data_IF_454763968893
#
_entry.id   IF_454763968893
#
_cell.length_a   1.000
_cell.length_b   1.000
_cell.length_c   1.000
_cell.angle_alpha   90.00
_cell.angle_beta   90.00
_cell.angle_gamma   90.00
#
_symmetry.space_group_name_H-M   'P 1'
#
loop_
_entity.id
_entity.type
_entity.pdbx_description
1 polymer ?
#
# COMPACT_ATOMS: atom_id res chain seq x y z
N UNK A 1 19.30 -8.70 10.85
CA UNK A 1 17.88 -9.22 10.71
C UNK A 1 16.87 -8.17 10.68
N UNK A 2 16.76 -7.61 9.82
CA UNK A 2 16.07 -6.37 9.42
C UNK A 2 14.27 -6.27 10.22
N UNK A 3 14.65 -6.09 11.41
CA UNK A 3 13.08 -5.15 12.01
C UNK A 3 12.58 -4.19 11.82
N UNK A 4 13.18 -3.17 10.42
CA UNK A 4 13.19 -1.64 10.61
C UNK A 4 10.97 -1.13 9.59
N UNK A 5 10.85 -2.06 9.40
CA UNK A 5 9.45 -1.83 8.37
C UNK A 5 8.61 -2.33 9.26
N UNK A 6 8.71 -3.31 9.93
CA UNK A 6 7.18 -4.18 10.54
C UNK A 6 6.79 -2.73 11.52
N UNK A 7 7.53 -1.59 12.26
CA UNK A 7 7.55 -0.47 13.31
C UNK A 7 6.51 0.81 12.59
N UNK A 8 6.97 0.57 11.12
CA UNK A 8 6.34 1.42 10.31
C UNK A 8 4.75 1.28 9.81
N UNK A 9 4.18 0.44 9.19
CA UNK A 9 2.97 -0.08 9.23
C UNK A 9 2.34 -0.75 9.97
N UNK A 10 1.36 -0.54 11.15
CA UNK A 10 1.18 -1.55 11.57
C UNK A 10 0.12 -2.72 11.21
N UNK A 11 -0.46 -3.60 11.96
CA UNK A 11 -1.27 -4.62 11.68
C UNK A 11 -2.91 -3.69 11.20
N UNK A 12 -3.73 -4.20 10.64
CA UNK A 12 -4.96 -3.43 9.73
C UNK A 12 -4.94 -2.12 10.24
N UNK A 13 -3.88 -1.57 9.77
CA UNK A 13 -3.68 -0.29 9.00
C UNK A 13 -3.78 -0.34 7.39
N UNK A 14 -5.14 0.26 6.95
CA UNK A 14 -4.73 0.19 5.44
C UNK A 14 -3.91 1.40 5.28
N UNK A 15 -3.86 1.14 3.84
CA UNK A 15 -2.84 1.49 3.09
C UNK A 15 -3.81 1.95 1.30
N UNK A 16 -3.99 3.28 1.08
CA UNK A 16 -4.20 3.52 0.02
C UNK A 16 -3.40 3.91 -1.09
N UNK A 17 -4.10 3.13 -1.77
CA UNK A 17 -2.98 3.69 -3.17
C UNK A 17 -4.23 4.69 -4.02
N UNK A 18 -3.21 5.59 -4.67
CA UNK A 18 -3.39 6.58 -5.19
C UNK A 18 -3.01 6.91 -6.78
N UNK A 19 -3.83 6.05 -7.33
CA UNK A 19 -3.49 5.69 -8.99
C UNK A 19 -4.36 6.38 -9.82
N UNK A 20 -4.04 7.60 -9.84
CA UNK A 20 -4.78 8.22 -10.72
C UNK A 20 -4.23 9.02 -12.07
N UNK A 21 -4.64 9.58 -13.22
CA UNK A 21 -4.17 9.90 -14.31
C UNK A 21 -4.09 11.11 -14.43
N UNK A 22 -4.70 12.10 -13.10
CA UNK A 22 -4.44 13.49 -12.75
C UNK A 22 -4.47 13.45 -11.83
N UNK A 23 -2.60 14.21 -10.61
CA UNK A 23 -2.30 13.96 -9.57
C UNK A 23 -1.95 15.84 -8.90
N UNK A 24 -2.82 16.92 -9.88
CA UNK A 24 -2.86 18.34 -9.67
C UNK A 24 -3.42 18.20 -7.84
N UNK A 25 -4.19 17.55 -7.43
CA UNK A 25 -4.86 17.84 -6.45
C UNK A 25 -4.65 16.87 -5.71
N UNK A 26 -3.20 16.23 -5.58
CA UNK A 26 -2.69 15.10 -4.76
C UNK A 26 -2.11 15.50 -3.63
N UNK A 27 -2.35 16.62 -2.70
CA UNK A 27 -2.37 17.43 -1.48
C UNK A 27 -3.55 17.47 -0.69
N UNK A 28 -5.03 17.56 -1.37
CA UNK A 28 -6.42 17.42 -0.85
C UNK A 28 -6.63 16.02 -0.72
N UNK A 29 -6.31 15.36 -2.14
CA UNK A 29 -6.60 14.03 -1.85
C UNK A 29 -5.82 13.50 -0.47
N UNK A 30 -5.01 13.69 -0.07
CA UNK A 30 -3.86 13.23 0.94
C UNK A 30 -4.93 13.61 2.11
N UNK A 31 -4.66 14.86 2.30
CA UNK A 31 -5.74 15.48 3.24
C UNK A 31 -7.15 14.92 3.90
N UNK A 32 -7.86 15.00 2.65
CA UNK A 32 -9.19 14.22 2.85
C UNK A 32 -8.64 12.75 3.91
N UNK A 33 -7.68 12.05 3.40
CA UNK A 33 -7.76 10.54 3.31
C UNK A 33 -7.08 10.50 4.95
N UNK A 34 -6.38 11.81 5.29
CA UNK A 34 -5.72 11.72 6.45
C UNK A 34 -6.42 11.95 7.64
N UNK A 35 -7.45 12.67 7.61
CA UNK A 35 -8.86 13.21 8.14
C UNK A 35 -9.61 12.12 8.46
N UNK A 36 -9.63 11.71 7.37
CA UNK A 36 -10.22 10.22 7.21
C UNK A 36 -9.63 8.82 8.76
N UNK A 37 -8.56 8.85 8.76
CA UNK A 37 -7.91 7.78 9.29
C UNK A 37 -6.71 7.01 8.39
N UNK A 38 -6.67 7.77 6.94
CA UNK A 38 -5.79 6.58 6.46
C UNK A 38 -4.20 7.88 6.63
N UNK A 39 -3.70 7.08 7.42
CA UNK A 39 -1.86 7.34 7.50
C UNK A 39 -1.10 7.05 6.47
N UNK A 40 -0.96 5.90 5.71
CA UNK A 40 -0.13 5.01 5.17
C UNK A 40 -1.06 5.02 3.69
N UNK A 41 -0.16 6.26 2.47
CA UNK A 41 -0.50 6.24 1.74
C UNK A 41 0.81 5.74 0.30
N UNK A 42 0.32 5.00 -0.77
CA UNK A 42 1.14 5.05 -2.19
C UNK A 42 0.61 6.02 -3.03
N UNK A 43 1.41 6.25 -3.91
CA UNK A 43 1.35 7.26 -4.82
C UNK A 43 2.06 5.99 -5.78
N UNK A 44 1.19 5.48 -7.19
CA UNK A 44 1.47 4.59 -8.24
C UNK A 44 2.28 4.89 -9.27
N UNK A 45 3.45 5.23 -9.36
CA UNK A 45 4.76 4.96 -10.63
C UNK A 45 3.96 5.16 -12.05
N UNK A 46 2.84 4.76 -11.96
CA UNK A 46 2.29 4.56 -13.79
C UNK A 46 1.65 5.73 -14.45
N UNK A 47 1.58 7.09 -13.16
CA UNK A 47 1.76 8.15 -13.69
C UNK A 47 3.22 8.76 -13.58
N UNK A 48 3.87 9.54 -14.65
CA UNK A 48 4.93 9.90 -14.57
C UNK A 48 5.15 11.62 -13.48
N UNK A 49 4.27 11.97 -13.33
CA UNK A 49 4.12 13.04 -11.79
C UNK A 49 3.90 12.24 -11.13
N UNK A 50 3.47 11.52 -10.39
CA UNK A 50 4.04 10.28 -9.14
C UNK A 50 4.84 10.75 -8.30
N UNK A 51 5.88 11.15 -8.63
CA UNK A 51 6.94 12.02 -7.22
C UNK A 51 7.26 13.05 -7.40
N UNK A 52 6.67 13.95 -8.29
CA UNK A 52 6.30 15.14 -7.49
C UNK A 52 5.30 15.10 -6.91
N UNK A 53 3.99 14.97 -7.03
CA UNK A 53 3.25 14.50 -6.61
C UNK A 53 3.28 14.25 -4.76
N UNK A 54 4.08 13.05 -4.69
CA UNK A 54 4.73 12.80 -3.30
C UNK A 54 5.23 13.84 -3.02
N UNK A 55 6.08 14.01 -3.11
CA UNK A 55 6.98 15.37 -2.55
C UNK A 55 6.78 16.77 -2.05
N UNK A 56 5.35 16.45 -3.03
CA UNK A 56 4.68 18.23 -2.58
C UNK A 56 3.63 17.69 -1.54
N UNK A 57 3.26 16.63 -1.32
CA UNK A 57 2.42 15.87 -0.21
C UNK A 57 3.01 15.99 1.07
N UNK A 58 4.02 15.21 1.11
CA UNK A 58 5.35 15.34 1.91
C UNK A 58 5.54 16.93 2.75
N UNK A 59 5.71 17.91 1.60
CA UNK A 59 6.09 19.02 2.30
C UNK A 59 5.24 20.21 2.93
N UNK A 60 3.45 19.69 2.43
CA UNK A 60 2.18 20.05 2.86
C UNK A 60 1.91 19.45 4.04
N UNK A 61 2.24 18.54 4.10
CA UNK A 61 1.33 17.55 5.47
C UNK A 61 2.48 16.38 5.67
N UNK A 62 3.17 17.34 7.01
CA UNK A 62 4.19 16.69 7.62
C UNK A 62 3.83 16.12 8.94
N UNK A 63 4.25 15.09 9.53
CA UNK A 63 4.16 14.30 10.74
C UNK A 63 3.34 13.16 10.63
N UNK A 64 2.21 12.72 10.77
CA UNK A 64 1.54 11.36 10.91
C UNK A 64 1.74 11.07 9.54
N UNK A 65 1.57 11.44 8.56
CA UNK A 65 1.55 10.39 7.37
C UNK A 65 2.66 9.96 6.93
N UNK A 66 2.95 8.30 6.47
CA UNK A 66 3.74 7.83 6.02
C UNK A 66 3.25 7.37 4.44
N UNK A 67 4.31 8.10 3.71
CA UNK A 67 4.39 8.05 1.93
C UNK A 67 4.97 7.01 1.27
N UNK A 68 4.73 6.40 0.62
CA UNK A 68 5.67 5.21 -0.71
C UNK A 68 4.99 5.64 -1.92
N UNK A 69 5.89 5.17 -2.68
CA UNK A 69 5.93 4.63 -3.79
C UNK A 69 5.50 3.60 -4.54
N UNK A 70 4.07 3.49 -4.91
CA UNK A 70 4.10 2.07 -5.81
C UNK A 70 4.24 1.97 -7.33
N UNK A 71 4.08 0.59 -7.45
CA UNK A 71 4.37 0.09 -9.21
C UNK A 71 5.96 0.24 -9.64
N UNK A 72 6.75 0.20 -8.21
CA UNK A 72 8.23 0.47 -8.61
C UNK A 72 8.51 -0.89 -9.41
N UNK A 73 9.31 -0.82 -10.37
CA UNK A 73 9.27 -1.64 -11.35
C UNK A 73 10.64 -2.26 -11.41
N UNK A 74 11.74 -1.62 -11.10
CA UNK A 74 13.50 -2.09 -11.06
C UNK A 74 14.47 -0.79 -10.14
N UNK A 75 15.37 -1.49 -9.58
CA UNK A 75 16.45 -0.79 -9.09
C UNK A 75 16.57 0.91 -9.48
N UNK A 76 16.09 1.44 -10.29
CA UNK A 76 16.22 2.82 -10.86
C UNK A 76 15.57 3.82 -10.14
N UNK A 77 14.14 3.04 -10.80
CA UNK A 77 12.98 3.88 -9.58
C UNK A 77 13.08 3.24 -8.58
N UNK A 78 13.12 2.46 -7.90
CA UNK A 78 13.19 2.47 -6.25
C UNK A 78 14.06 3.63 -5.82
N UNK A 79 15.69 3.95 -6.59
CA UNK A 79 16.55 5.02 -5.92
C UNK A 79 15.97 5.87 -6.33
N UNK A 80 15.15 6.62 -7.21
CA UNK A 80 14.77 7.93 -7.92
C UNK A 80 13.24 7.49 -6.65
N UNK A 81 12.69 7.18 -6.29
CA UNK A 81 11.62 7.29 -5.24
C UNK A 81 11.74 7.65 -4.14
N UNK A 82 13.19 7.23 -3.78
CA UNK A 82 13.81 7.21 -2.01
C UNK A 82 13.75 8.38 -2.37
N UNK A 83 14.69 9.03 -3.38
CA UNK A 83 15.14 10.27 -3.47
C UNK A 83 14.60 11.23 -3.63
N UNK A 84 13.37 10.99 -3.72
CA UNK A 84 11.90 12.39 -3.97
C UNK A 84 10.89 12.04 -2.44
N UNK A 85 11.89 11.44 -1.74
CA UNK A 85 10.95 11.17 -0.09
C UNK A 85 10.26 10.18 0.29
N UNK A 86 10.18 8.98 -0.97
CA UNK A 86 9.07 7.30 -0.18
C UNK A 86 9.91 6.89 0.86
N UNK A 87 9.30 6.89 1.63
CA UNK A 87 9.48 6.17 2.85
C UNK A 87 9.05 4.96 2.93
N UNK A 88 8.26 3.58 1.66
CA UNK A 88 8.34 2.82 1.74
C UNK A 88 8.14 2.46 0.32
N UNK A 89 8.63 1.63 -0.28
CA UNK A 89 8.26 1.20 -1.99
C UNK A 89 7.56 -0.12 -1.90
N UNK A 90 6.68 -0.05 -2.77
CA UNK A 90 5.64 -1.06 -3.47
C UNK A 90 5.88 -1.93 -4.87
N UNK A 91 6.18 -3.04 -4.59
CA UNK A 91 6.03 -3.52 -6.70
C UNK A 91 4.92 -4.18 -6.69
N UNK A 92 4.64 -4.37 -7.78
CA UNK A 92 3.83 -5.23 -8.50
C UNK A 92 3.61 -6.89 -8.56
N UNK A 93 5.00 -7.03 -8.59
CA UNK A 93 5.28 -8.68 -8.84
C UNK A 93 6.71 -8.76 -7.96
N UNK A 94 7.07 -10.01 -7.39
CA UNK A 94 8.37 -10.13 -6.95
C UNK A 94 9.44 -9.98 -8.10
N UNK A 95 10.40 -8.77 -7.29
CA UNK A 95 11.40 -8.10 -7.63
C UNK A 95 12.73 -7.79 -7.20
N UNK A 96 13.49 -8.86 -6.78
CA UNK A 96 14.47 -8.73 -5.72
C UNK A 96 15.14 -7.54 -5.73
N UNK A 97 16.04 -6.98 -6.72
CA UNK A 97 16.62 -6.00 -7.17
C UNK A 97 15.83 -4.68 -6.06
N UNK A 98 14.71 -4.69 -6.23
CA UNK A 98 13.80 -3.58 -5.59
C UNK A 98 14.26 -3.45 -4.24
N UNK A 99 13.88 -5.00 -3.78
CA UNK A 99 14.22 -5.19 -2.20
C UNK A 99 15.26 -5.42 -1.96
N UNK A 100 16.21 -5.38 -2.56
CA UNK A 100 17.65 -5.14 -2.13
C UNK A 100 18.20 -3.58 -2.00
N UNK A 101 17.73 -2.57 -3.25
CA UNK A 101 17.77 -1.54 -3.14
C UNK A 101 16.94 -0.66 -1.84
N UNK A 102 16.16 -0.95 -1.61
CA UNK A 102 14.98 -0.86 -0.45
C UNK A 102 16.04 -0.99 0.92
N UNK A 103 15.83 -2.20 1.75
CA UNK A 103 16.36 -2.88 2.10
C UNK A 103 18.20 -2.08 2.76
N UNK A 104 19.14 -1.52 1.54
CA UNK A 104 20.16 -1.26 1.29
C UNK A 104 19.79 0.30 1.86
N UNK A 105 18.67 0.97 1.46
CA UNK A 105 18.36 2.56 2.00
C UNK A 105 17.76 2.57 3.51
N UNK A 106 17.37 1.25 3.99
CA UNK A 106 16.50 1.27 5.11
C UNK A 106 15.02 1.23 4.82
N UNK A 107 14.57 1.31 3.89
CA UNK A 107 12.74 1.76 3.25
C UNK A 107 12.74 0.28 3.25
N UNK A 108 11.20 0.48 3.87
CA UNK A 108 10.58 -0.61 3.52
C UNK A 108 9.96 -1.02 2.51
N UNK A 109 9.59 -2.72 2.67
CA UNK A 109 9.83 -2.67 0.61
C UNK A 109 8.17 -4.02 1.25
N UNK A 110 7.28 -3.40 -0.03
CA UNK A 110 6.13 -4.19 0.40
C UNK A 110 6.01 -4.96 -1.18
N UNK A 111 6.52 -6.08 -1.12
CA UNK A 111 7.02 -7.12 -2.61
C UNK A 111 5.62 -7.65 -2.84
N UNK A 112 5.28 -7.79 -4.27
CA UNK A 112 4.57 -8.00 -5.06
C UNK A 112 4.74 -9.31 -5.08
N UNK A 113 3.12 -10.20 -5.05
CA UNK A 113 3.56 -11.98 -5.33
C UNK A 113 2.09 -11.96 -5.47
N UNK A 114 2.01 -13.56 -5.77
CA UNK A 114 0.55 -14.43 -5.89
C UNK A 114 1.13 -15.38 -5.38
N UNK A 115 1.80 -16.28 -6.25
CA UNK A 115 1.76 -17.75 -5.56
C UNK A 115 2.72 -18.11 -4.61
N UNK A 116 2.01 -18.74 -3.94
CA UNK A 116 3.27 -19.23 -2.99
C UNK A 116 4.83 -19.41 -2.73
N UNK A 117 5.36 -19.49 -3.56
CA UNK A 117 6.35 -19.58 -4.53
C UNK A 117 6.88 -18.31 -4.42
N UNK A 118 6.43 -17.48 -4.90
CA UNK A 118 6.82 -15.73 -5.14
C UNK A 118 6.26 -15.38 -3.70
N UNK A 119 5.71 -15.55 -2.69
CA UNK A 119 5.37 -15.08 -1.24
C UNK A 119 6.56 -15.46 -0.42
N UNK A 120 7.13 -17.09 -0.65
CA UNK A 120 8.08 -17.34 0.31
C UNK A 120 9.35 -16.58 -0.61
N UNK A 121 9.35 -17.24 -1.65
CA UNK A 121 10.73 -15.90 -2.34
C UNK A 121 10.86 -14.23 -2.31
N UNK A 122 10.55 -13.85 -2.13
CA UNK A 122 10.12 -12.11 -1.61
C UNK A 122 10.40 -11.96 -0.02
N UNK A 123 9.41 -13.02 0.92
CA UNK A 123 9.93 -13.11 2.27
C UNK A 123 11.45 -12.98 2.49
N UNK A 124 11.74 -14.37 2.29
CA UNK A 124 13.28 -15.04 2.05
C UNK A 124 14.02 -13.90 1.26
N UNK A 125 13.95 -13.21 0.40
CA UNK A 125 14.81 -12.23 -0.55
C UNK A 125 15.14 -10.99 0.76
N UNK A 126 14.25 -10.62 1.31
CA UNK A 126 13.71 -9.82 2.91
C UNK A 126 12.90 -8.52 2.81
N UNK A 127 12.26 -8.92 1.96
CA UNK A 127 10.40 -7.94 1.93
C UNK A 127 10.07 -7.51 3.42
N UNK A 128 9.99 -6.57 3.24
CA UNK A 128 9.07 -6.41 5.31
C UNK A 128 7.61 -6.62 4.92
N UNK A 129 6.79 -6.53 3.86
CA UNK A 129 5.32 -7.42 3.86
C UNK A 129 5.47 -7.67 2.37
N UNK A 130 4.55 -8.57 2.09
CA UNK A 130 4.34 -9.16 1.08
C UNK A 130 2.63 -8.73 0.35
N UNK A 131 2.73 -7.84 -0.69
CA UNK A 131 1.72 -7.69 -1.29
C UNK A 131 0.84 -8.87 -2.00
N UNK A 132 -0.24 -9.33 -1.78
CA UNK A 132 -0.42 -10.55 -2.70
C UNK A 132 -1.72 -9.49 -3.81
N UNK A 133 -1.35 -9.83 -4.98
CA UNK A 133 -1.91 -9.04 -6.25
C UNK A 133 -2.08 -9.70 -7.19
N UNK A 134 -3.12 -10.05 -7.87
CA UNK A 134 -4.66 -8.95 -7.81
C UNK A 134 -5.31 -10.47 -6.68
N UNK A 135 -5.72 -9.48 -5.34
CA UNK A 135 -6.47 -10.79 -4.70
C UNK A 135 -7.78 -10.79 -4.59
N UNK A 136 -9.18 -9.69 -5.39
CA UNK A 136 -10.19 -10.29 -5.93
C UNK A 136 -10.63 -11.27 -6.57
N UNK A 137 -9.81 -11.22 -6.97
CA UNK A 137 -9.98 -12.87 -7.69
C UNK A 137 -10.32 -14.47 -7.04
N UNK A 138 -9.37 -14.04 -6.38
CA UNK A 138 -8.65 -15.12 -5.32
C UNK A 138 -9.27 -15.25 -3.92
N UNK A 139 -10.00 -14.18 -3.17
CA UNK A 139 -10.88 -14.33 -2.01
C UNK A 139 -9.98 -14.04 -1.17
N UNK A 140 -10.53 -13.95 -0.04
CA UNK A 140 -10.05 -13.76 1.33
C UNK A 140 -9.61 -15.82 1.98
N UNK A 141 -10.24 -16.59 1.47
CA UNK A 141 -9.93 -18.56 1.53
C UNK A 141 -8.87 -18.39 1.05
N UNK A 142 -8.02 -17.67 -0.21
CA UNK A 142 -6.89 -18.24 -0.55
C UNK A 142 -5.88 -17.28 0.59
N UNK A 143 -5.87 -16.38 1.32
CA UNK A 143 -4.86 -15.98 2.07
C UNK A 143 -5.30 -16.77 3.23
N UNK A 144 -5.73 -16.98 3.75
CA UNK A 144 -5.75 -18.38 4.79
C UNK A 144 -5.59 -19.78 4.39
N UNK A 145 -5.42 -20.10 3.39
CA UNK A 145 -5.24 -21.44 2.66
C UNK A 145 -3.65 -21.17 2.57
N UNK A 146 -2.91 -19.94 2.24
CA UNK A 146 -0.92 -19.79 1.76
C UNK A 146 -0.52 -19.73 3.33
N UNK A 147 -1.36 -18.83 4.21
CA UNK A 147 -0.71 -19.24 5.60
C UNK A 147 -0.35 -20.40 6.25
N UNK A 148 -1.72 -20.92 6.42
CA UNK A 148 -1.28 -22.57 6.34
C UNK A 148 -0.28 -22.48 6.78
N UNK A 149 0.85 -23.48 5.08
CA UNK A 149 2.17 -23.66 4.86
C UNK A 149 3.08 -22.57 5.01
N UNK A 150 2.34 -21.42 5.52
CA UNK A 150 3.39 -20.27 5.29
C UNK A 150 3.26 -19.36 6.63
N UNK A 151 2.91 -19.67 7.68
CA UNK A 151 2.79 -18.68 9.09
C UNK A 151 3.56 -17.96 9.00
N UNK A 152 2.75 -16.82 9.55
CA UNK A 152 3.73 -15.27 10.14
C UNK A 152 4.48 -14.60 9.24
N UNK A 153 4.59 -14.67 7.98
CA UNK A 153 4.52 -13.98 6.23
C UNK A 153 3.49 -13.16 6.31
N UNK A 154 3.94 -11.54 6.36
CA UNK A 154 2.65 -10.77 6.82
C UNK A 154 2.13 -10.52 5.08
N UNK A 155 1.26 -11.15 4.90
CA UNK A 155 0.38 -10.55 3.55
C UNK A 155 -0.38 -9.21 3.23
N UNK A 156 -0.58 -8.96 2.51
CA UNK A 156 -1.52 -7.80 2.17
C UNK A 156 -2.16 -7.67 1.21
N UNK A 157 -2.92 -8.23 1.08
CA UNK A 157 -3.88 -8.14 0.47
C UNK A 157 -4.41 -7.14 -0.79
N UNK A 158 -4.30 -6.86 -2.26
CA UNK A 158 -4.34 -5.61 -3.04
C UNK A 158 -4.91 -5.75 -4.44
N UNK A 159 -5.73 -5.15 -4.63
CA UNK A 159 -6.66 -5.19 -5.99
C UNK A 159 -7.56 -5.89 -5.57
N UNK A 160 -9.17 -5.53 -5.98
CA UNK A 160 -10.81 -5.80 -5.99
C UNK A 160 -10.76 -5.61 -4.47
N UNK A 161 -10.38 -5.01 -3.59
CA UNK A 161 -10.51 -4.53 -1.95
C UNK A 161 -11.27 -3.65 -1.88
N UNK A 162 -12.06 -3.89 -0.97
CA UNK A 162 -13.75 -3.11 -0.76
C UNK A 162 -14.16 -3.13 0.94
N UNK A 163 -15.09 -2.29 0.99
CA UNK A 163 -15.54 -2.17 2.55
C UNK A 163 -16.42 -3.45 1.97
N UNK A 164 -17.05 -3.97 1.43
CA UNK A 164 -17.82 -5.69 1.42
C UNK A 164 -16.81 -6.77 1.64
N UNK A 165 -15.47 -6.77 1.42
CA UNK A 165 -14.80 -7.81 2.05
C UNK A 165 -13.26 -7.33 2.60
N UNK A 166 -13.02 -6.08 2.81
CA UNK A 166 -11.79 -5.65 3.83
C UNK A 166 -11.67 -6.58 5.03
N UNK A 167 -12.69 -6.72 5.68
CA UNK A 167 -12.64 -7.42 7.12
C UNK A 167 -12.52 -8.95 6.71
N UNK A 168 -12.93 -9.46 5.91
CA UNK A 168 -12.94 -10.47 5.25
C UNK A 168 -12.16 -11.12 5.23
N UNK A 169 -10.72 -10.54 4.56
CA UNK A 169 -9.48 -10.14 4.19
C UNK A 169 -8.56 -10.30 5.36
N UNK A 170 -8.92 -9.88 6.59
CA UNK A 170 -8.30 -9.33 7.61
C UNK A 170 -8.53 -10.93 8.78
N UNK A 171 -9.72 -11.51 8.99
CA UNK A 171 -10.05 -12.33 9.68
C UNK A 171 -9.46 -13.52 8.75
N UNK A 172 -9.09 -13.81 7.29
CA UNK A 172 -8.33 -14.84 6.88
C UNK A 172 -7.04 -14.88 7.28
N UNK A 173 -6.27 -13.84 8.11
CA UNK A 173 -4.71 -13.60 8.37
C UNK A 173 -4.50 -12.62 8.36
N UNK A 174 -4.87 -11.58 6.88
CA UNK A 174 -4.43 -10.41 6.31
C UNK A 174 -3.24 -9.88 7.31
N UNK A 175 -2.37 -9.55 7.18
CA UNK A 175 -1.65 -8.60 8.05
C UNK A 175 -2.34 -7.09 7.87
N UNK A 176 -2.51 -6.53 6.28
CA UNK A 176 -3.25 -5.53 6.45
C UNK A 176 -3.95 -5.38 5.12
N UNK A 177 -4.67 -4.41 4.64
CA UNK A 177 -5.12 -4.45 3.24
C UNK A 177 -4.59 -3.01 2.40
N UNK A 178 -4.66 -3.56 1.19
CA UNK A 178 -4.16 -1.84 0.26
C UNK A 178 -5.61 -1.88 -0.77
N UNK A 179 -5.89 -0.66 -0.18
CA UNK A 179 -7.43 -0.33 -1.22
C UNK A 179 -6.82 0.85 -2.20
N UNK A 180 -7.26 0.46 -3.98
CA UNK A 180 -7.00 1.74 -4.85
C UNK A 180 -8.32 2.42 -4.99
N UNK A 181 -9.30 2.26 -6.16
CA UNK A 181 -9.95 2.58 -6.77
C UNK A 181 -11.77 2.77 -5.96
N UNK A 182 -11.40 1.70 -4.82
CA UNK A 182 -12.90 1.83 -3.66
C UNK A 182 -12.55 2.99 -3.22
N UNK A 183 -11.37 3.23 -3.05
CA UNK A 183 -11.26 4.02 -1.78
C UNK A 183 -11.11 5.43 -3.04
N UNK A 184 -10.01 5.25 -3.49
CA UNK A 184 -9.54 6.73 -3.72
C UNK A 184 -10.22 6.81 -5.49
N UNK A 185 -11.45 7.05 -5.56
CA UNK A 185 -12.71 7.00 -6.59
C UNK A 185 -12.24 7.90 -7.21
N UNK A 186 -12.52 8.05 -8.40
CA UNK A 186 -11.72 9.00 -9.70
C UNK A 186 -13.54 9.76 -9.80
N UNK A 187 -14.49 9.57 -9.81
CA UNK A 187 -15.55 10.20 -9.51
C UNK A 187 -15.59 11.51 -8.37
N UNK A 188 -14.93 11.05 -7.35
CA UNK A 188 -15.23 11.73 -5.83
C UNK A 188 -13.71 12.82 -6.46
N UNK A 189 -12.71 12.14 -6.43
CA UNK A 189 -12.09 12.88 -6.81
C UNK A 189 -11.85 14.13 -8.30
N UNK A 190 -12.53 13.87 -9.16
CA UNK A 190 -13.15 14.86 -10.40
C UNK A 190 -13.58 15.44 -9.72
N UNK A 191 -14.64 16.04 -9.02
CA UNK A 191 -15.72 16.28 -8.77
C UNK A 191 -15.28 17.38 -7.50
N UNK A 192 -14.04 16.98 -6.91
CA UNK A 192 -13.51 17.80 -5.65
C UNK A 192 -14.44 17.26 -4.22
N UNK A 193 -15.22 15.99 -4.23
CA UNK A 193 -15.95 15.97 -2.76
C UNK A 193 -14.92 15.44 -1.53
N UNK A 194 -14.21 16.60 -1.28
CA UNK A 194 -13.51 15.65 -0.40
C UNK A 194 -14.32 15.45 1.21
N UNK A 195 -14.89 15.91 1.61
CA UNK A 195 -15.57 15.33 2.73
C UNK A 195 -16.10 13.63 2.55
N UNK A 196 -16.81 13.67 1.25
CA UNK A 196 -17.23 12.08 0.64
C UNK A 196 -15.96 10.96 0.70
N UNK A 197 -14.82 12.27 0.36
CA UNK A 197 -13.64 10.89 0.72
C UNK A 197 -13.38 10.55 2.22
N UNK A 198 -13.17 11.34 3.01
CA UNK A 198 -12.90 11.62 4.12
C UNK A 198 -13.72 10.55 4.94
N UNK A 199 -15.19 10.64 4.64
CA UNK A 199 -16.03 9.48 5.20
C UNK A 199 -15.88 8.15 4.69
N UNK A 200 -15.51 8.08 3.39
CA UNK A 200 -15.26 6.84 2.60
C UNK A 200 -14.26 6.27 3.36
N UNK A 201 -13.12 6.80 3.44
CA UNK A 201 -11.80 6.41 4.40
C UNK A 201 -12.26 6.18 5.73
N UNK A 202 -12.87 6.93 6.48
CA UNK A 202 -13.29 6.58 7.90
C UNK A 202 -14.18 5.22 8.30
N UNK A 203 -14.75 5.03 6.97
CA UNK A 203 -15.54 3.56 6.62
C UNK A 203 -14.48 2.66 6.52
N UNK A 204 -13.41 2.59 5.65
CA UNK A 204 -12.45 1.79 5.97
C UNK A 204 -11.49 1.14 6.80
N UNK A 205 -10.95 2.64 7.55
CA UNK A 205 -10.74 2.29 8.83
C UNK A 205 -11.48 1.59 9.83
N UNK A 206 -12.67 1.96 9.97
CA UNK A 206 -13.39 1.80 11.03
C UNK A 206 -13.35 -0.03 10.63
N UNK A 207 -13.84 -0.67 9.56
CA UNK A 207 -14.20 -1.93 9.46
C UNK A 207 -12.80 -2.60 9.25
N UNK A 208 -11.29 -2.06 8.90
CA UNK A 208 -10.09 -2.92 9.56
C UNK A 208 -10.07 -3.06 10.97
N UNK A 209 -10.96 -1.98 11.77
CA UNK A 209 -10.29 -2.31 13.26
C UNK A 209 -11.00 -2.98 13.71
N UNK A 210 -12.16 -3.72 13.74
CA UNK A 210 -13.69 -4.06 13.96
C UNK A 210 -13.59 -5.57 13.21
N UNK A 211 -12.22 -6.10 13.04
CA UNK A 211 -12.62 -7.67 12.01
C UNK A 211 -11.52 -8.38 12.99
#
# INVERSE_FOLDING_TARGET
MAKHAKGKIQPRQPIAIVRLDDLEQAVEISRALLAGGITVQEFALTNPHALEALAQVQRRLPGDLLLGAGTVLDAEMARSAIAAGAEFLVTPAFLPDVIVVGRSAGIPVLSGAFTPTEILGAWRTGADLVKVFPAGGAGPAYIKDVLGPLPGIPLVPTGGVNLGNCAAFLAAGAYTVAIGSSLVNKEIVRKQEWPALTELARQFVQACATS
#
